data_IF_461674783767
#
_entry.id   IF_461674783767
#
_cell.length_a   1.000
_cell.length_b   1.000
_cell.length_c   1.000
_cell.angle_alpha   90.00
_cell.angle_beta   90.00
_cell.angle_gamma   90.00
#
_symmetry.space_group_name_H-M   'P 1'
#
loop_
_entity.id
_entity.type
_entity.pdbx_description
1 polymer ?
#
# COMPACT_ATOMS: atom_id res chain seq x y z
N UNK A 1 -19.79 10.60 5.01
CA UNK A 1 -19.27 9.16 4.84
C UNK A 1 -20.88 8.80 4.44
N UNK A 2 -21.20 7.99 3.15
CA UNK A 2 -22.55 7.52 3.57
C UNK A 2 -22.98 5.57 3.96
N UNK A 3 -23.97 5.52 4.42
CA UNK A 3 -24.11 4.07 4.60
C UNK A 3 -24.11 2.91 3.92
N UNK A 4 -23.89 3.24 2.73
CA UNK A 4 -23.65 2.44 1.86
C UNK A 4 -22.09 2.30 1.74
N UNK A 5 -21.49 3.40 2.50
CA UNK A 5 -19.68 3.25 1.90
C UNK A 5 -19.54 2.61 2.82
N UNK A 6 -19.79 2.42 4.20
CA UNK A 6 -19.84 1.40 5.37
C UNK A 6 -19.91 0.24 5.14
N UNK A 7 -20.89 -0.24 4.80
CA UNK A 7 -21.48 -1.67 4.20
C UNK A 7 -20.06 -1.99 3.31
N UNK A 8 -19.95 -1.33 2.47
CA UNK A 8 -19.19 -1.71 1.48
C UNK A 8 -17.47 -1.76 2.20
N UNK A 9 -17.09 -1.05 3.37
CA UNK A 9 -16.32 -1.40 4.01
C UNK A 9 -16.08 -2.89 4.48
N UNK A 10 -17.47 -3.12 5.53
CA UNK A 10 -17.47 -3.91 6.18
C UNK A 10 -17.40 -5.33 5.52
N UNK A 11 -18.01 -5.17 4.10
CA UNK A 11 -18.03 -6.48 3.55
C UNK A 11 -17.08 -6.77 2.18
N UNK A 12 -15.98 -5.74 2.31
CA UNK A 12 -15.03 -6.01 1.93
C UNK A 12 -14.93 -5.50 0.24
N UNK A 13 -16.16 -5.47 -0.24
CA UNK A 13 -16.31 -4.44 -1.72
C UNK A 13 -15.20 -3.73 -2.19
N UNK A 14 -15.36 -2.72 -1.19
CA UNK A 14 -13.93 -1.64 -1.27
C UNK A 14 -12.90 -1.48 -0.82
N UNK A 15 -11.88 -1.35 -1.21
CA UNK A 15 -10.47 -1.00 0.22
C UNK A 15 -10.93 -0.05 0.78
N UNK A 16 -10.37 0.36 1.81
CA UNK A 16 -10.34 1.85 2.86
C UNK A 16 -9.11 2.52 2.72
N UNK A 17 -9.28 3.94 1.49
CA UNK A 17 -8.23 4.32 1.08
C UNK A 17 -7.30 4.96 2.32
N UNK A 18 -5.78 4.97 2.28
CA UNK A 18 -5.21 5.47 3.39
C UNK A 18 -5.76 6.54 4.46
N UNK A 19 -5.96 7.98 3.67
CA UNK A 19 -6.49 8.94 4.16
C UNK A 19 -7.50 9.07 4.79
N UNK A 20 -8.46 7.82 4.29
CA UNK A 20 -9.61 7.67 5.17
C UNK A 20 -9.31 6.69 6.36
N UNK A 21 -8.58 6.17 5.76
CA UNK A 21 -7.94 4.85 7.13
C UNK A 21 -7.51 5.45 8.28
N UNK A 22 -6.68 6.86 8.31
CA UNK A 22 -5.92 7.64 9.09
C UNK A 22 -7.25 8.20 9.90
N UNK A 23 -8.35 8.82 9.31
CA UNK A 23 -9.42 9.77 9.61
C UNK A 23 -10.38 9.41 10.46
N UNK A 24 -10.48 7.80 9.97
CA UNK A 24 -11.19 6.54 10.63
C UNK A 24 -10.59 6.10 12.03
N UNK A 25 -9.45 5.95 11.91
CA UNK A 25 -8.96 5.89 13.20
C UNK A 25 -9.05 6.50 14.24
N UNK A 26 -8.47 7.59 13.90
CA UNK A 26 -8.60 8.51 14.75
C UNK A 26 -9.74 8.94 15.36
N UNK A 27 -11.01 9.25 14.47
CA UNK A 27 -12.49 8.98 14.97
C UNK A 27 -12.50 7.95 16.15
N UNK A 28 -12.67 6.45 15.64
CA UNK A 28 -12.69 5.73 16.87
C UNK A 28 -11.22 5.55 17.77
N UNK A 29 -10.43 6.32 17.81
CA UNK A 29 -9.51 5.98 19.13
C UNK A 29 -9.00 5.18 18.97
N UNK A 30 -8.40 4.23 17.35
CA UNK A 30 -7.90 2.74 17.38
C UNK A 30 -6.43 2.93 16.44
N UNK A 31 -5.75 1.81 16.44
CA UNK A 31 -5.07 1.84 16.56
C UNK A 31 -4.95 2.06 14.28
N UNK A 32 -4.22 3.04 13.49
CA UNK A 32 -4.34 3.41 12.03
C UNK A 32 -4.12 1.89 11.43
N UNK A 33 -3.29 1.23 12.15
CA UNK A 33 -2.19 -0.36 11.48
C UNK A 33 -3.52 -1.62 11.17
N UNK A 34 -4.73 -1.37 12.13
CA UNK A 34 -5.80 -2.34 11.67
C UNK A 34 -6.60 -2.10 10.70
N UNK A 35 -7.12 -0.72 10.49
CA UNK A 35 -7.04 -0.44 8.87
C UNK A 35 -6.68 -0.76 8.03
N UNK A 36 -5.37 -0.90 7.81
CA UNK A 36 -4.56 -1.01 7.02
C UNK A 36 -4.58 -2.14 5.90
N UNK A 37 -5.08 -1.94 4.69
CA UNK A 37 -4.20 -3.21 3.81
C UNK A 37 -2.91 -2.99 3.63
N UNK A 38 -2.69 -4.46 2.47
CA UNK A 38 -0.66 -4.00 2.09
C UNK A 38 -0.38 -2.93 0.91
N UNK A 39 -1.41 -2.15 0.77
CA UNK A 39 -0.92 -0.96 0.24
C UNK A 39 -1.25 0.24 0.82
N UNK A 40 -2.05 0.22 1.49
CA UNK A 40 -1.94 1.18 3.07
C UNK A 40 -0.49 1.12 4.06
N UNK A 41 0.13 -0.27 4.09
CA UNK A 41 1.11 -0.70 5.14
C UNK A 41 2.37 -0.31 4.48
N UNK A 42 2.08 -0.08 3.07
CA UNK A 42 3.34 0.34 1.84
C UNK A 42 3.91 1.74 2.31
N UNK A 43 2.71 2.02 1.92
CA UNK A 43 2.49 3.95 1.90
C UNK A 43 2.88 4.15 3.47
N UNK A 44 2.71 3.78 4.41
CA UNK A 44 2.99 4.39 6.17
C UNK A 44 4.56 4.00 5.78
N UNK A 45 4.87 2.80 5.38
CA UNK A 45 6.33 2.42 5.27
C UNK A 45 7.02 3.09 4.65
N UNK A 46 8.53 3.37 5.04
CA UNK A 46 9.05 4.51 4.11
C UNK A 46 9.52 3.56 2.96
N UNK A 47 7.96 3.48 2.01
CA UNK A 47 8.51 2.78 0.66
C UNK A 47 9.87 3.44 -0.13
N UNK A 48 9.67 4.27 -0.27
CA UNK A 48 11.42 4.48 -1.39
C UNK A 48 12.78 4.22 -0.53
N UNK A 49 12.60 3.80 0.28
CA UNK A 49 13.56 2.60 0.98
C UNK A 49 13.61 1.72 0.27
N UNK A 50 12.43 1.22 1.12
CA UNK A 50 11.97 -0.67 0.71
C UNK A 50 12.01 -0.70 -0.92
N UNK A 51 11.53 0.28 -1.45
CA UNK A 51 11.57 0.06 -3.20
C UNK A 51 13.00 0.01 -3.64
N UNK A 52 14.04 0.88 -2.91
CA UNK A 52 16.00 1.06 -3.13
C UNK A 52 16.13 -0.63 -2.62
N UNK A 53 15.62 -0.99 -1.32
CA UNK A 53 16.02 -2.46 -0.53
C UNK A 53 16.15 -3.40 -1.61
N UNK A 54 14.84 -3.52 -2.30
CA UNK A 54 14.44 -4.46 -3.16
C UNK A 54 15.27 -4.35 -4.75
N UNK A 55 14.92 -3.24 -5.26
CA UNK A 55 15.59 -2.83 -5.92
C UNK A 55 17.73 -3.57 -6.06
N UNK A 56 18.00 -3.27 -5.54
CA UNK A 56 19.39 -3.69 -4.76
C UNK A 56 19.50 -5.27 -4.99
N UNK A 57 18.76 -5.66 -3.84
CA UNK A 57 19.11 -7.17 -3.95
C UNK A 57 18.42 -8.03 -4.77
N UNK A 58 17.41 -7.20 -5.95
CA UNK A 58 17.12 -8.01 -7.43
C UNK A 58 17.76 -7.62 -8.45
N UNK A 59 19.36 -6.86 -8.06
CA UNK A 59 20.03 -6.21 -9.08
C UNK A 59 19.81 -6.06 -10.11
N UNK A 60 18.12 -4.51 -9.84
CA UNK A 60 17.51 -4.20 -11.05
C UNK A 60 17.94 -2.69 -11.36
N UNK A 61 18.10 -2.33 -12.01
CA UNK A 61 18.68 -0.73 -12.71
C UNK A 61 17.53 0.29 -12.52
N UNK A 62 17.86 1.86 -12.35
CA UNK A 62 16.67 2.83 -12.09
C UNK A 62 16.21 2.54 -13.38
N UNK A 63 16.28 2.96 -14.96
CA UNK A 63 15.84 2.43 -16.10
C UNK A 63 14.89 1.06 -16.38
N UNK A 64 14.72 -0.02 -15.52
CA UNK A 64 13.72 -0.97 -15.26
C UNK A 64 12.67 -0.75 -13.79
N UNK A 65 12.90 0.22 -13.30
CA UNK A 65 12.44 0.23 -11.97
C UNK A 65 12.17 1.91 -11.71
N UNK A 66 10.56 2.68 -11.95
CA UNK A 66 9.98 3.39 -11.27
C UNK A 66 9.57 3.39 -10.05
N UNK A 67 10.67 3.05 -9.08
CA UNK A 67 9.96 3.76 -7.88
C UNK A 67 10.13 5.37 -7.72
N UNK A 68 8.67 5.93 -8.65
CA UNK A 68 9.10 7.14 -8.56
C UNK A 68 9.15 8.31 -7.05
N UNK A 69 9.51 9.16 -7.17
CA UNK A 69 9.12 9.92 -5.89
C UNK A 69 7.77 10.37 -5.21
N UNK A 70 6.64 10.04 -6.12
CA UNK A 70 5.49 10.57 -6.16
C UNK A 70 4.52 9.13 -5.31
N UNK A 71 3.41 9.39 -4.58
CA UNK A 71 3.01 8.34 -3.99
C UNK A 71 2.27 7.29 -5.17
N UNK A 72 2.65 6.41 -5.11
CA UNK A 72 2.21 5.18 -6.03
C UNK A 72 0.65 5.11 -6.04
N UNK A 73 -0.13 5.30 -7.12
CA UNK A 73 -1.52 4.53 -7.20
C UNK A 73 -1.77 3.08 -6.64
N UNK A 74 -2.72 2.54 -6.87
CA UNK A 74 -3.25 1.40 -5.70
C UNK A 74 -3.00 0.25 -7.49
N UNK A 75 -2.99 0.77 -8.29
CA UNK A 75 -2.93 -0.23 -9.69
C UNK A 75 -1.40 -0.51 -10.33
N UNK A 76 -0.30 0.55 -10.09
CA UNK A 76 0.79 0.47 -10.11
C UNK A 76 1.42 -0.30 -8.39
N UNK A 77 0.89 0.15 -7.69
CA UNK A 77 1.45 -1.00 -6.02
C UNK A 77 1.11 -2.71 -6.81
N UNK A 78 -0.12 -3.15 -7.50
CA UNK A 78 -0.44 -4.44 -7.76
C UNK A 78 0.14 -5.05 -8.84
N UNK A 79 0.54 -4.13 -9.70
CA UNK A 79 1.75 -4.72 -10.38
C UNK A 79 3.25 -5.09 -9.79
N UNK A 80 3.73 -3.75 -8.88
CA UNK A 80 4.64 -4.02 -8.45
C UNK A 80 4.40 -5.00 -7.31
N UNK A 81 3.36 -5.60 -6.80
CA UNK A 81 3.26 -6.54 -5.67
C UNK A 81 3.36 -7.58 -6.35
N UNK A 82 2.88 -8.10 -7.41
CA UNK A 82 2.43 -9.06 -8.02
C UNK A 82 4.17 -9.77 -8.68
N UNK A 83 5.19 -8.65 -9.22
CA UNK A 83 6.01 -8.88 -9.83
C UNK A 83 7.08 -9.12 -8.30
N UNK A 84 7.17 -8.37 -7.07
CA UNK A 84 8.16 -8.79 -6.23
C UNK A 84 7.65 -10.49 -5.31
N UNK A 85 6.20 -10.64 -5.41
CA UNK A 85 5.97 -11.95 -5.03
C UNK A 85 6.44 -13.44 -6.05
N UNK A 86 6.42 -12.58 -7.05
CA UNK A 86 7.24 -13.41 -8.22
C UNK A 86 8.56 -13.97 -8.34
N UNK A 87 9.30 -12.98 -7.53
CA UNK A 87 10.52 -13.21 -7.50
C UNK A 87 10.71 -14.00 -6.10
N UNK A 88 9.75 -14.47 -5.12
CA UNK A 88 9.64 -15.05 -4.01
C UNK A 88 10.07 -13.93 -3.23
N UNK A 89 9.80 -12.75 -2.97
CA UNK A 89 9.94 -11.53 -1.86
C UNK A 89 8.59 -11.13 -1.41
N UNK A 90 8.52 -10.49 -0.40
CA UNK A 90 7.56 -9.47 0.11
C UNK A 90 8.03 -8.29 0.50
N UNK A 91 6.60 -7.45 -0.35
CA UNK A 91 6.88 -6.04 -0.06
C UNK A 91 6.72 -5.34 1.12
N UNK A 92 6.45 -5.60 1.97
CA UNK A 92 6.32 -5.17 3.20
C UNK A 92 6.01 -6.47 4.23
#
# INVERSE_FOLDING_TARGET
MSETTILNYELGYMPIAYDKAKRLAKALEIDEKLLFDDYCRFLDYPFQLRCKELRSELGLTYGTWECAAVRPGREPFQKFAAFITSQGKEVV
#
